data_IF_010098546546
#
_entry.id   IF_010098546546
#
_cell.length_a   1.000
_cell.length_b   1.000
_cell.length_c   1.000
_cell.angle_alpha   90.00
_cell.angle_beta   90.00
_cell.angle_gamma   90.00
#
_symmetry.space_group_name_H-M   'P 1'
#
loop_
_entity.id
_entity.type
_entity.pdbx_description
1 polymer ?
#
# COMPACT_ATOMS: atom_id res chain seq x y z
N UNK A 1 23.65 -9.93 12.50
CA UNK A 1 24.04 -8.59 12.02
C UNK A 1 23.99 -8.57 10.57
N UNK A 2 22.92 -8.01 9.94
CA UNK A 2 22.90 -8.47 8.26
C UNK A 2 23.25 -7.52 7.11
N UNK A 3 24.03 -7.78 6.71
CA UNK A 3 24.89 -7.08 5.53
C UNK A 3 24.29 -7.48 4.01
N UNK A 4 24.29 -6.44 2.95
CA UNK A 4 23.16 -6.73 1.95
C UNK A 4 23.73 -6.56 0.49
N UNK A 5 23.80 -7.36 -0.45
CA UNK A 5 24.43 -7.23 -1.88
C UNK A 5 22.93 -8.06 -3.15
N UNK A 6 23.19 -7.64 -4.21
CA UNK A 6 22.15 -8.17 -4.95
C UNK A 6 22.72 -7.73 -6.93
N UNK A 7 23.33 -8.68 -7.82
CA UNK A 7 23.09 -9.10 -9.18
C UNK A 7 22.81 -10.24 -9.88
N UNK A 8 21.74 -10.02 -11.06
CA UNK A 8 21.39 -11.85 -11.88
C UNK A 8 21.87 -11.31 -13.35
N UNK A 9 21.31 -12.45 -13.57
CA UNK A 9 21.23 -12.42 -15.57
C UNK A 9 19.83 -13.52 -16.07
N UNK A 10 19.16 -13.30 -17.16
CA UNK A 10 18.09 -13.67 -18.02
C UNK A 10 18.11 -15.37 -17.99
N UNK A 11 17.53 -16.03 -17.30
CA UNK A 11 16.58 -17.19 -17.67
C UNK A 11 15.28 -17.57 -16.61
N UNK A 12 14.33 -17.58 -17.13
CA UNK A 12 12.96 -18.01 -16.71
C UNK A 12 13.35 -18.89 -15.92
N UNK A 13 13.18 -18.45 -14.78
CA UNK A 13 14.05 -19.81 -13.51
C UNK A 13 12.12 -20.18 -12.63
N UNK A 14 12.34 -20.82 -11.98
CA UNK A 14 10.98 -21.21 -11.37
C UNK A 14 11.01 -21.21 -9.61
N UNK A 15 10.13 -20.27 -9.03
CA UNK A 15 10.61 -20.26 -7.89
C UNK A 15 11.21 -21.14 -6.87
N UNK A 16 12.38 -20.82 -6.04
CA UNK A 16 12.68 -21.91 -4.96
C UNK A 16 11.62 -22.24 -3.74
N UNK A 17 12.30 -23.62 -3.02
CA UNK A 17 11.07 -23.81 -2.30
C UNK A 17 11.65 -22.80 -1.12
N UNK A 18 10.89 -22.97 0.46
CA UNK A 18 11.49 -22.25 1.55
C UNK A 18 12.31 -22.52 2.05
N UNK A 19 13.00 -24.33 1.75
CA UNK A 19 13.87 -25.07 2.05
C UNK A 19 15.02 -24.33 1.55
N UNK A 20 14.84 -24.03 0.29
CA UNK A 20 16.25 -23.70 -0.73
C UNK A 20 16.40 -22.23 -0.32
N UNK A 21 15.75 -21.47 -0.45
CA UNK A 21 15.71 -20.02 0.76
C UNK A 21 16.34 -19.73 1.66
N UNK A 22 15.91 -20.50 2.79
CA UNK A 22 16.39 -20.63 4.28
C UNK A 22 18.03 -21.06 3.88
N UNK A 23 18.03 -22.33 3.41
CA UNK A 23 19.81 -22.75 2.86
C UNK A 23 20.60 -21.65 2.73
N UNK A 24 19.96 -21.00 0.91
CA UNK A 24 20.40 -19.74 0.96
C UNK A 24 20.58 -18.90 1.56
N UNK A 25 20.32 -18.46 2.49
CA UNK A 25 20.27 -17.20 3.73
C UNK A 25 19.38 -15.99 3.20
N UNK A 26 18.23 -16.38 2.26
CA UNK A 26 17.19 -15.09 1.64
C UNK A 26 16.31 -14.21 3.16
N UNK A 27 16.34 -13.59 3.12
CA UNK A 27 15.40 -12.68 4.08
C UNK A 27 14.71 -11.86 3.37
N UNK A 28 13.37 -11.23 4.55
CA UNK A 28 12.49 -10.59 4.39
C UNK A 28 12.47 -8.66 4.13
N UNK A 29 11.85 -8.67 2.87
CA UNK A 29 12.78 -7.20 2.87
C UNK A 29 11.02 -6.23 3.28
N UNK A 30 10.91 -4.90 3.87
CA UNK A 30 9.98 -4.36 4.11
C UNK A 30 10.05 -2.93 3.28
N UNK A 31 10.03 -2.28 1.86
CA UNK A 31 9.93 -1.47 1.25
C UNK A 31 8.87 -0.56 1.32
N UNK A 32 8.54 0.77 2.03
CA UNK A 32 7.46 1.63 1.83
C UNK A 32 8.21 2.54 0.46
N UNK A 33 7.23 3.39 0.05
CA UNK A 33 7.29 4.03 -1.19
C UNK A 33 8.61 3.85 -2.18
N UNK A 34 8.45 3.04 -2.51
CA UNK A 34 9.19 1.99 -3.67
C UNK A 34 10.13 2.84 -4.80
N UNK A 35 9.78 3.96 -4.65
CA UNK A 35 10.33 5.25 -5.67
C UNK A 35 11.68 4.92 -6.13
N UNK A 36 12.66 4.35 -5.69
CA UNK A 36 13.91 4.07 -5.70
C UNK A 36 14.07 2.77 -5.93
N UNK A 37 13.30 1.64 -5.58
CA UNK A 37 13.18 0.30 -6.46
C UNK A 37 13.93 0.20 -7.45
N UNK A 38 15.11 0.19 -7.66
CA UNK A 38 16.09 -0.40 -8.13
C UNK A 38 15.85 -1.93 -8.59
N UNK A 39 15.44 -2.55 -9.04
CA UNK A 39 15.97 -4.08 -9.57
C UNK A 39 17.55 -4.02 -10.21
N UNK A 40 18.41 -3.39 -10.15
CA UNK A 40 19.48 -4.22 -9.93
C UNK A 40 19.67 -5.87 -10.27
N UNK A 41 19.36 -6.18 -11.46
CA UNK A 41 18.92 -7.11 -10.86
C UNK A 41 19.78 -8.54 -10.37
N UNK A 42 18.94 -9.50 -9.51
CA UNK A 42 20.04 -10.16 -8.46
C UNK A 42 19.68 -11.56 -9.05
N UNK A 43 21.31 -12.25 -9.08
CA UNK A 43 20.80 -13.63 -9.54
C UNK A 43 20.36 -15.09 -8.28
N UNK A 44 19.94 -14.50 -7.33
CA UNK A 44 19.04 -14.57 -5.99
C UNK A 44 17.77 -14.24 -6.55
N UNK A 45 16.80 -15.30 -6.82
CA UNK A 45 15.30 -15.22 -7.14
C UNK A 45 14.37 -14.58 -5.74
N UNK A 46 14.20 -13.32 -5.30
CA UNK A 46 13.42 -12.81 -5.15
C UNK A 46 11.63 -12.69 -4.85
N UNK A 47 11.18 -12.94 -4.15
CA UNK A 47 9.59 -13.15 -4.26
C UNK A 47 8.78 -11.61 -3.59
N UNK A 48 8.19 -11.34 -4.42
CA UNK A 48 8.17 -10.14 -4.49
C UNK A 48 6.26 -9.71 -3.87
N UNK A 49 6.22 -8.85 -2.84
CA UNK A 49 4.71 -8.52 -2.68
C UNK A 49 4.73 -7.05 -2.52
N UNK A 50 3.40 -6.52 -3.62
CA UNK A 50 3.35 -4.98 -4.11
C UNK A 50 2.37 -5.10 -3.06
N UNK A 51 1.96 -4.40 -1.99
CA UNK A 51 0.97 -3.99 -1.67
C UNK A 51 0.23 -2.59 -2.27
N UNK A 52 -0.91 -2.62 -3.04
CA UNK A 52 -1.28 -1.49 -3.35
C UNK A 52 -2.45 -1.17 -2.67
N UNK A 53 -3.28 0.39 -2.82
CA UNK A 53 -4.47 0.17 -2.17
C UNK A 53 -5.54 1.69 -3.30
N UNK A 54 -6.74 1.59 -2.83
CA UNK A 54 -7.42 2.57 -3.69
C UNK A 54 -6.90 4.10 -3.29
N UNK A 55 -6.79 4.51 -4.76
CA UNK A 55 -5.86 6.07 -4.76
C UNK A 55 -6.68 7.14 -3.85
N UNK A 56 -8.33 6.99 -3.74
CA UNK A 56 -8.82 7.29 -2.90
C UNK A 56 -8.59 7.50 -1.76
N UNK A 57 -8.79 6.30 -1.01
CA UNK A 57 -8.47 6.25 0.43
C UNK A 57 -6.69 6.17 0.53
N UNK A 58 -6.14 5.87 -0.10
CA UNK A 58 -4.70 6.65 0.01
C UNK A 58 -4.81 8.36 -0.02
N UNK A 59 -5.67 9.20 -0.71
CA UNK A 59 -5.93 10.41 -0.21
C UNK A 59 -6.71 10.71 1.28
N UNK A 60 -7.26 10.33 1.22
CA UNK A 60 -8.45 10.19 2.66
C UNK A 60 -7.70 9.66 3.74
N UNK A 61 -6.67 8.92 4.03
CA UNK A 61 -5.79 8.30 4.87
C UNK A 61 -4.51 9.14 5.22
N UNK A 62 -4.50 9.88 4.07
CA UNK A 62 -2.72 11.03 4.19
C UNK A 62 -3.75 12.56 4.74
N UNK A 63 -5.25 12.71 4.33
CA UNK A 63 -5.00 13.62 5.04
C UNK A 63 -5.39 13.48 6.54
N UNK A 64 -6.14 12.62 6.82
CA UNK A 64 -6.72 12.54 8.49
C UNK A 64 -5.00 11.99 8.55
N UNK A 65 -4.03 11.71 8.51
CA UNK A 65 -2.94 11.42 9.10
C UNK A 65 -1.75 12.61 9.28
N UNK A 66 -1.83 13.64 8.16
CA UNK A 66 -0.86 14.81 8.08
C UNK A 66 -1.38 15.86 8.88
N UNK A 67 -2.95 16.12 9.35
CA UNK A 67 -3.76 17.13 10.31
C UNK A 67 -3.25 16.63 11.42
N UNK A 68 -2.72 15.41 11.84
CA UNK A 68 -2.08 14.94 13.14
C UNK A 68 -0.95 14.54 13.46
N UNK A 69 -0.52 14.34 12.50
CA UNK A 69 0.99 14.05 12.30
C UNK A 69 1.68 14.80 13.19
N UNK A 70 3.21 13.64 13.50
CA UNK A 70 4.49 14.41 14.35
C UNK A 70 5.23 13.76 13.46
N UNK A 71 5.20 13.63 12.81
CA UNK A 71 6.95 13.56 11.44
C UNK A 71 7.33 15.13 11.31
N UNK A 72 8.73 14.76 11.56
CA UNK A 72 9.57 16.38 11.60
C UNK A 72 9.27 16.59 10.14
N UNK A 73 9.39 16.41 8.97
CA UNK A 73 9.02 17.16 7.58
C UNK A 73 7.56 17.55 7.78
N UNK A 74 6.76 17.18 8.17
CA UNK A 74 4.89 17.43 7.93
C UNK A 74 4.81 18.78 8.96
N UNK A 75 5.68 18.71 10.10
CA UNK A 75 6.12 20.17 11.30
C UNK A 75 6.71 21.05 11.17
N UNK A 76 8.16 21.12 9.81
CA UNK A 76 8.66 22.08 9.66
C UNK A 76 8.28 22.80 8.72
N UNK A 77 8.55 24.54 9.38
CA UNK A 77 8.08 25.64 8.21
C UNK A 77 8.34 25.12 6.81
N UNK A 78 8.05 25.50 5.85
CA UNK A 78 8.44 25.73 4.36
C UNK A 78 7.81 26.53 3.33
N UNK A 79 8.65 27.11 2.74
CA UNK A 79 8.18 28.18 1.92
C UNK A 79 7.28 27.94 0.55
N UNK A 80 7.29 26.78 0.04
CA UNK A 80 6.16 25.98 -0.04
C UNK A 80 4.63 25.99 0.27
N UNK A 81 4.79 26.39 1.13
CA UNK A 81 3.23 26.38 2.16
C UNK A 81 3.36 28.00 3.12
N UNK A 82 3.69 29.39 2.60
CA UNK A 82 3.89 30.30 2.93
C UNK A 82 4.61 30.18 4.34
N UNK A 83 5.82 29.84 4.98
CA UNK A 83 6.58 29.22 5.81
C UNK A 83 5.36 29.25 6.77
N UNK A 84 4.69 28.23 6.67
CA UNK A 84 3.55 26.76 7.49
C UNK A 84 4.21 25.94 7.77
N UNK A 85 4.31 24.97 8.46
CA UNK A 85 4.65 23.66 8.35
C UNK A 85 3.50 22.82 7.65
N UNK A 86 3.90 21.86 6.79
CA UNK A 86 2.51 21.06 6.35
C UNK A 86 1.16 20.72 6.85
N UNK A 87 1.50 20.23 7.99
CA UNK A 87 0.22 20.33 9.03
C UNK A 87 -0.57 21.38 9.04
N UNK A 88 0.20 22.51 9.34
CA UNK A 88 -0.35 23.58 9.79
C UNK A 88 -0.92 24.53 8.75
N UNK A 89 -0.14 24.35 7.29
CA UNK A 89 -0.94 24.49 6.04
C UNK A 89 -2.40 23.72 5.90
N UNK A 90 -2.50 22.45 5.95
CA UNK A 90 -3.95 21.87 5.74
C UNK A 90 -4.59 22.04 7.24
N UNK A 91 -3.74 22.15 7.91
CA UNK A 91 -5.05 22.68 9.35
C UNK A 91 -5.86 24.13 8.94
N UNK A 92 -5.40 25.57 8.19
CA UNK A 92 -5.67 26.18 7.49
C UNK A 92 -6.83 26.09 6.36
N UNK A 93 -6.66 25.37 6.02
CA UNK A 93 -7.21 25.20 4.77
C UNK A 93 -9.30 24.69 4.71
N UNK A 94 -9.56 24.78 4.11
CA UNK A 94 -11.28 24.21 3.98
C UNK A 94 -11.07 23.20 3.44
N UNK A 95 -11.76 22.20 3.81
CA UNK A 95 -11.95 20.41 3.65
C UNK A 95 -11.71 20.17 2.12
N UNK A 96 -12.48 20.83 1.44
CA UNK A 96 -12.24 20.88 -0.08
C UNK A 96 -10.67 21.07 -0.45
N UNK A 97 -10.47 22.03 0.24
CA UNK A 97 -8.80 22.69 -0.38
C UNK A 97 -7.68 21.83 0.06
N UNK A 98 -7.79 21.37 1.10
CA UNK A 98 -7.16 20.42 2.17
C UNK A 98 -7.03 19.31 1.43
N UNK A 99 -7.99 18.22 0.83
CA UNK A 99 -8.36 17.19 0.32
C UNK A 99 -7.81 17.54 -1.28
N UNK A 100 -7.91 18.56 -2.17
CA UNK A 100 -7.09 18.75 -3.18
C UNK A 100 -5.47 19.35 -2.95
N UNK A 101 -5.00 19.60 -1.54
CA UNK A 101 -3.66 20.13 -1.24
C UNK A 101 -2.94 18.24 -1.09
N UNK A 102 -3.68 17.65 -0.34
CA UNK A 102 -3.56 16.15 0.06
C UNK A 102 -3.25 15.34 -1.32
N UNK A 103 -3.94 15.39 -2.37
CA UNK A 103 -4.27 15.03 -3.61
C UNK A 103 -2.65 15.45 -4.61
N UNK A 104 -2.43 16.28 -4.46
CA UNK A 104 -1.19 17.24 -5.10
C UNK A 104 0.48 16.43 -4.87
N UNK A 105 0.12 16.39 -3.05
CA UNK A 105 1.23 15.41 -2.10
C UNK A 105 1.13 14.35 -2.57
N UNK A 106 0.32 13.71 -2.42
CA UNK A 106 -0.06 12.32 -2.77
C UNK A 106 0.04 11.75 -4.18
N UNK A 107 0.12 12.81 -5.25
CA UNK A 107 0.55 12.56 -6.73
C UNK A 107 1.88 12.59 -6.80
N UNK A 108 2.55 13.80 -5.84
CA UNK A 108 4.26 13.73 -5.80
C UNK A 108 5.15 12.46 -5.48
N UNK A 109 4.14 11.98 -4.55
CA UNK A 109 4.72 10.85 -3.91
C UNK A 109 4.34 9.45 -3.79
N UNK A 110 3.29 8.89 -3.57
CA UNK A 110 2.99 7.75 -3.45
C UNK A 110 1.79 7.08 -4.61
N UNK A 111 0.67 7.99 -5.26
CA UNK A 111 -0.16 7.78 -5.64
C UNK A 111 0.89 7.36 -7.42
N UNK A 112 2.00 8.22 -7.64
CA UNK A 112 2.96 7.69 -8.88
C UNK A 112 3.62 6.16 -9.05
N UNK A 113 4.03 5.76 -7.47
CA UNK A 113 4.40 4.58 -7.07
C UNK A 113 3.92 3.65 -7.67
N UNK A 114 2.50 3.23 -7.36
CA UNK A 114 1.56 1.94 -7.39
C UNK A 114 1.61 1.75 -8.72
N UNK A 115 1.15 2.49 -9.89
CA UNK A 115 1.63 1.99 -11.39
C UNK A 115 3.03 2.07 -11.80
N UNK A 116 3.62 2.67 -11.03
CA UNK A 116 5.40 2.77 -11.86
C UNK A 116 5.95 1.15 -11.36
N UNK A 117 5.58 0.41 -9.92
CA UNK A 117 6.05 -0.41 -9.47
C UNK A 117 4.93 -1.74 -10.24
N UNK A 118 3.87 -1.60 -10.24
CA UNK A 118 2.87 -2.24 -10.98
C UNK A 118 3.47 -2.92 -12.56
N UNK A 119 3.96 -1.75 -12.91
CA UNK A 119 4.25 -1.73 -14.60
C UNK A 119 5.64 -2.74 -14.48
N UNK A 120 6.50 -2.66 -13.56
CA UNK A 120 7.71 -3.09 -13.58
C UNK A 120 8.01 -4.87 -13.29
N UNK A 121 6.72 -4.81 -12.14
CA UNK A 121 6.67 -5.76 -11.74
C UNK A 121 5.30 -7.29 -12.09
N UNK A 122 4.95 -6.62 -12.86
CA UNK A 122 3.70 -7.05 -13.34
C UNK A 122 4.07 -8.17 -14.37
N UNK A 123 3.63 -9.24 -14.42
CA UNK A 123 3.84 -10.68 -15.64
C UNK A 123 5.28 -11.18 -15.07
N UNK A 124 5.57 -11.13 -14.11
CA UNK A 124 6.88 -11.09 -13.38
C UNK A 124 6.37 -12.84 -12.29
N UNK A 125 7.13 -13.54 -12.49
CA UNK A 125 6.36 -15.12 -12.08
C UNK A 125 6.28 -15.20 -10.37
N UNK A 126 7.39 -14.56 -9.83
CA UNK A 126 7.37 -14.38 -8.48
C UNK A 126 6.97 -13.37 -7.71
N UNK A 127 5.99 -12.70 -8.72
CA UNK A 127 5.49 -11.31 -8.20
C UNK A 127 3.95 -11.59 -8.27
N UNK A 128 3.42 -11.33 -6.60
CA UNK A 128 1.84 -10.90 -6.30
C UNK A 128 1.78 -9.82 -6.47
N UNK A 129 0.65 -9.13 -6.80
CA UNK A 129 0.21 -7.80 -6.49
C UNK A 129 -1.36 -7.71 -5.92
N UNK A 130 -1.10 -7.36 -4.07
CA UNK A 130 -2.70 -7.57 -4.10
C UNK A 130 -3.08 -5.87 -3.21
N UNK A 131 -4.38 -6.21 -3.56
CA UNK A 131 -5.09 -4.65 -3.11
C UNK A 131 -5.24 -4.63 -1.69
N UNK A 132 -5.07 -3.53 -0.64
CA UNK A 132 -5.45 -3.92 0.22
C UNK A 132 -6.39 -4.18 1.10
N UNK A 133 -7.55 -3.95 0.42
CA UNK A 133 -8.94 -3.86 0.10
C UNK A 133 -10.02 -5.34 0.17
N UNK A 134 -8.84 -6.48 -0.59
CA UNK A 134 -8.49 -7.66 -0.84
C UNK A 134 -8.75 -8.52 0.76
N UNK A 135 -7.84 -8.04 1.67
CA UNK A 135 -7.75 -8.35 3.27
C UNK A 135 -9.16 -8.33 4.20
N UNK A 136 -9.55 -7.35 3.28
CA UNK A 136 -11.42 -7.00 4.22
C UNK A 136 -12.15 -8.10 3.31
N UNK A 137 -12.07 -8.41 2.22
CA UNK A 137 -12.95 -8.76 1.03
C UNK A 137 -12.97 -10.41 1.29
N UNK A 138 -11.57 -10.93 1.98
CA UNK A 138 -11.13 -12.12 1.19
C UNK A 138 -10.24 -12.55 2.19
N UNK A 139 -10.08 -12.16 3.24
CA UNK A 139 -8.92 -11.95 4.27
C UNK A 139 -7.72 -14.10 4.24
N UNK A 140 -8.80 -14.89 3.86
CA UNK A 140 -8.25 -16.13 3.91
C UNK A 140 -7.60 -16.68 2.61
N UNK A 141 -8.38 -16.20 1.32
CA UNK A 141 -7.91 -16.58 0.35
C UNK A 141 -6.84 -15.67 -0.06
N UNK A 142 -6.62 -14.54 0.51
CA UNK A 142 -5.21 -12.95 0.53
C UNK A 142 -4.20 -13.81 1.20
N UNK A 143 -4.65 -14.71 2.00
CA UNK A 143 -3.34 -15.19 3.22
C UNK A 143 -3.01 -16.36 2.19
N UNK A 144 -3.41 -17.18 1.83
CA UNK A 144 -3.17 -17.87 1.05
C UNK A 144 -2.57 -18.12 0.10
N UNK A 145 -2.88 -16.66 -0.64
CA UNK A 145 -1.94 -15.77 -2.01
C UNK A 145 -0.44 -15.99 -1.63
N UNK A 146 -0.30 -15.28 -0.28
CA UNK A 146 0.86 -14.61 0.31
C UNK A 146 1.39 -16.02 0.75
N UNK A 147 0.74 -17.12 1.29
CA UNK A 147 1.78 -18.61 1.41
C UNK A 147 2.38 -19.26 0.16
N UNK A 148 1.34 -19.10 -0.91
CA UNK A 148 1.64 -19.50 -2.03
C UNK A 148 2.34 -18.98 -2.87
N UNK A 149 2.84 -17.86 -2.65
CA UNK A 149 3.94 -17.30 -3.07
C UNK A 149 5.39 -17.47 -2.62
N UNK A 150 5.28 -17.04 -1.16
CA UNK A 150 6.35 -17.73 -0.46
C UNK A 150 6.57 -19.59 -0.43
N UNK A 151 5.77 -20.39 -1.07
CA UNK A 151 6.04 -21.64 -0.89
C UNK A 151 6.09 -22.51 0.04
N UNK A 152 4.54 -21.98 1.30
CA UNK A 152 4.57 -22.90 2.26
C UNK A 152 3.89 -23.63 2.02
N UNK A 153 4.40 -24.96 1.84
CA UNK A 153 4.13 -26.14 1.81
C UNK A 153 3.49 -26.97 3.15
N UNK A 154 2.19 -27.70 3.13
CA UNK A 154 1.99 -28.72 4.12
C UNK A 154 1.06 -27.70 5.00
N UNK A 155 -0.38 -28.17 5.23
CA UNK A 155 -1.77 -27.82 5.75
C UNK A 155 -1.57 -27.37 7.20
N UNK A 156 -0.41 -28.26 7.75
CA UNK A 156 -0.24 -27.96 9.50
C UNK A 156 0.58 -26.81 9.34
N UNK A 157 1.60 -26.48 8.72
CA UNK A 157 2.27 -24.64 8.72
C UNK A 157 1.74 -23.99 8.17
N UNK A 158 1.01 -24.21 6.89
CA UNK A 158 -0.14 -22.92 6.92
C UNK A 158 -0.94 -22.50 7.88
N UNK A 159 -1.72 -23.67 8.96
CA UNK A 159 -3.11 -23.30 9.60
C UNK A 159 -2.36 -22.99 10.83
N UNK A 160 -0.55 -23.22 11.32
CA UNK A 160 -0.48 -22.35 12.42
C UNK A 160 -0.35 -20.81 12.10
N UNK A 161 0.45 -20.61 10.46
CA UNK A 161 0.67 -18.74 10.38
C UNK A 161 -0.45 -18.11 10.04
N UNK A 162 -1.94 -19.16 9.89
CA UNK A 162 -3.19 -18.54 9.80
C UNK A 162 -3.20 -18.35 11.11
N UNK A 163 -3.06 -18.94 12.24
CA UNK A 163 -3.52 -19.27 13.85
C UNK A 163 -3.14 -17.64 14.16
N UNK A 164 -1.47 -17.40 13.97
CA UNK A 164 -0.72 -16.39 14.08
C UNK A 164 -0.96 -15.14 13.76
N UNK A 165 -1.40 -15.18 12.29
CA UNK A 165 -1.62 -13.60 11.90
C UNK A 165 -3.19 -13.79 11.66
N UNK A 166 -4.09 -14.64 12.33
CA UNK A 166 -5.49 -13.79 12.51
C UNK A 166 -5.53 -12.98 14.20
N UNK A 167 -4.41 -12.84 14.79
CA UNK A 167 -4.34 -12.02 15.83
C UNK A 167 -4.15 -10.77 15.30
N UNK A 168 -3.75 -10.82 14.27
CA UNK A 168 -3.49 -9.08 13.37
C UNK A 168 -4.87 -8.62 12.31
N UNK A 169 -5.83 -9.10 12.15
CA UNK A 169 -7.22 -9.43 11.42
C UNK A 169 -8.21 -8.09 12.14
N UNK A 170 -7.81 -6.79 11.43
CA UNK A 170 -8.98 -5.75 11.92
C UNK A 170 -9.84 -5.96 11.66
N UNK A 171 -10.29 -6.54 10.37
CA UNK A 171 -11.64 -6.64 9.88
C UNK A 171 -12.17 -7.41 10.81
N UNK A 172 -12.25 -9.11 11.00
CA UNK A 172 -12.75 -9.82 12.15
C UNK A 172 -12.61 -10.04 13.46
N UNK A 173 -11.73 -9.13 13.96
CA UNK A 173 -11.92 -8.62 15.65
C UNK A 173 -12.72 -8.12 16.10
N UNK A 174 -13.42 -8.50 16.79
CA UNK A 174 -14.48 -7.79 18.14
C UNK A 174 -13.38 -7.14 18.67
N UNK A 175 -12.33 -6.52 18.17
CA UNK A 175 -11.32 -5.39 18.98
C UNK A 175 -11.84 -4.72 18.70
N UNK A 176 -11.99 -3.42 20.22
CA UNK A 176 -12.79 -2.19 19.95
C UNK A 176 -11.71 -1.63 18.20
N UNK A 177 -11.88 -0.88 17.39
CA UNK A 177 -10.77 -0.24 16.55
C UNK A 177 -9.77 1.08 17.42
N UNK A 178 -10.28 1.47 18.75
CA UNK A 178 -9.73 2.40 19.82
C UNK A 178 -8.18 2.27 19.44
N UNK A 179 -7.99 0.30 19.39
CA UNK A 179 -6.49 -0.38 19.72
C UNK A 179 -5.56 0.42 18.47
N UNK A 180 -6.08 0.63 17.10
CA UNK A 180 -5.32 1.17 16.05
C UNK A 180 -5.45 2.51 15.36
N UNK A 181 -4.92 3.58 15.91
CA UNK A 181 -5.33 4.71 15.94
C UNK A 181 -4.85 4.87 14.70
N UNK A 182 -4.49 4.42 13.73
CA UNK A 182 -4.28 4.22 12.02
C UNK A 182 -6.01 3.75 11.52
N UNK A 183 -7.09 2.94 12.22
CA UNK A 183 -8.18 3.03 11.49
C UNK A 183 -9.35 3.93 11.97
N UNK A 184 -9.27 4.67 11.32
CA UNK A 184 -10.20 5.81 10.86
C UNK A 184 -12.06 5.75 11.37
N UNK A 185 -12.44 6.23 11.56
CA UNK A 185 -14.00 6.63 11.90
C UNK A 185 -14.90 6.34 10.71
N UNK A 186 -15.44 5.82 10.24
CA UNK A 186 -16.43 5.18 9.15
C UNK A 186 -17.13 6.50 8.46
N UNK A 187 -17.85 7.58 9.35
CA UNK A 187 -18.82 8.06 8.93
C UNK A 187 -17.71 9.40 8.52
N UNK A 188 -16.45 10.07 8.72
CA UNK A 188 -15.91 10.90 8.80
C UNK A 188 -15.28 10.99 6.90
N UNK A 189 -15.04 9.52 6.54
CA UNK A 189 -14.68 9.41 5.07
C UNK A 189 -16.47 9.39 4.03
N UNK A 190 -17.29 8.95 4.20
CA UNK A 190 -18.72 9.68 3.82
C UNK A 190 -18.45 10.57 3.30
N UNK A 191 -18.73 11.99 4.15
CA UNK A 191 -18.49 13.27 3.90
C UNK A 191 -17.33 13.82 2.81
N UNK A 192 -16.05 13.05 3.38
CA UNK A 192 -14.56 13.15 2.50
C UNK A 192 -14.72 12.97 1.14
N UNK A 193 -15.96 11.83 1.10
CA UNK A 193 -15.96 10.92 -0.37
C UNK A 193 -16.32 11.65 -1.02
N UNK A 194 -17.99 12.46 -0.95
CA UNK A 194 -18.93 13.63 -1.51
C UNK A 194 -17.78 14.36 -1.99
N UNK A 195 -17.16 15.15 -1.63
CA UNK A 195 -16.03 16.15 -1.61
C UNK A 195 -14.86 16.11 -2.59
N UNK A 196 -14.73 15.07 -2.52
CA UNK A 196 -13.59 14.58 -3.46
C UNK A 196 -14.51 14.53 -4.83
N UNK A 197 -15.71 13.66 -4.96
CA UNK A 197 -16.44 13.34 -6.77
C UNK A 197 -16.93 14.75 -6.76
N UNK A 198 -17.20 15.95 -5.65
CA UNK A 198 -17.42 17.00 -5.88
C UNK A 198 -16.48 17.98 -6.85
N UNK A 199 -15.61 17.30 -6.94
CA UNK A 199 -14.15 17.93 -7.28
C UNK A 199 -13.15 17.76 -8.72
N UNK A 200 -13.88 18.23 -9.88
CA UNK A 200 -13.53 17.54 -11.15
C UNK A 200 -12.03 17.49 -11.18
N UNK A 201 -11.29 18.39 -11.25
CA UNK A 201 -10.15 17.91 -11.39
C UNK A 201 -9.32 17.40 -10.11
N UNK A 202 -10.19 16.77 -8.92
CA UNK A 202 -9.11 16.40 -8.00
C UNK A 202 -10.14 14.17 -8.89
N UNK A 203 -10.87 14.49 -8.66
CA UNK A 203 -12.05 13.06 -9.15
C UNK A 203 -11.17 12.40 -10.29
N UNK A 204 -11.16 13.60 -11.78
CA UNK A 204 -10.09 12.90 -12.97
C UNK A 204 -9.09 12.17 -12.54
N UNK A 205 -8.06 12.96 -11.51
CA UNK A 205 -6.66 12.22 -11.31
C UNK A 205 -6.48 10.97 -10.64
N UNK A 206 -7.57 10.80 -9.62
CA UNK A 206 -7.87 9.90 -8.86
C UNK A 206 -8.32 8.71 -9.74
N UNK A 207 -8.86 9.06 -10.41
CA UNK A 207 -10.06 8.01 -11.79
C UNK A 207 -8.68 7.32 -12.61
N UNK A 208 -7.60 8.35 -13.33
CA UNK A 208 -6.87 8.25 -13.95
C UNK A 208 -5.56 7.22 -12.95
N UNK A 209 -5.46 7.28 -12.08
CA UNK A 209 -4.32 6.73 -11.28
C UNK A 209 -5.23 5.35 -11.14
N UNK A 210 -6.16 5.18 -10.47
CA UNK A 210 -6.97 4.11 -10.43
C UNK A 210 -7.41 2.88 -11.65
N UNK A 211 -7.80 3.24 -13.20
CA UNK A 211 -7.38 2.55 -14.54
C UNK A 211 -6.07 1.92 -14.29
N UNK A 212 -4.91 2.53 -14.38
CA UNK A 212 -3.44 2.93 -14.39
C UNK A 212 -3.18 1.52 -13.42
N UNK A 213 -3.70 1.01 -12.23
CA UNK A 213 -3.77 -0.06 -10.92
C UNK A 213 -4.89 -1.33 -11.23
N UNK A 214 -5.95 -0.88 -11.95
CA UNK A 214 -6.86 -1.91 -12.48
C UNK A 214 -8.06 -2.29 -11.36
N UNK A 215 -8.34 -0.80 -10.95
CA UNK A 215 -9.49 -0.35 -9.93
C UNK A 215 -10.58 -0.32 -11.35
N UNK A 216 -11.65 -0.39 -10.82
CA UNK A 216 -12.90 0.11 -11.08
C UNK A 216 -13.08 1.69 -11.14
N UNK A 217 -13.83 2.62 -11.28
CA UNK A 217 -14.30 3.75 -11.10
C UNK A 217 -14.72 4.09 -10.26
N UNK A 218 -14.27 5.06 -8.95
CA UNK A 218 -14.68 5.48 -7.47
C UNK A 218 -16.64 5.21 -7.85
N UNK A 219 -16.71 4.81 -6.82
CA UNK A 219 -18.52 4.10 -6.38
C UNK A 219 -18.80 3.01 -6.87
N UNK A 220 -18.07 2.33 -8.12
CA UNK A 220 -18.07 0.83 -8.82
C UNK A 220 -17.97 0.07 -8.21
N UNK A 221 -17.08 0.51 -7.13
CA UNK A 221 -16.36 -0.88 -6.05
C UNK A 221 -17.46 -2.03 -5.99
N UNK A 222 -16.85 -3.71 -6.11
CA UNK A 222 -17.82 -4.82 -5.94
C UNK A 222 -19.18 -4.76 -6.95
N UNK A 223 -18.91 -4.08 -8.31
CA UNK A 223 -19.39 -4.38 -9.16
C UNK A 223 -18.69 -5.52 -10.37
N UNK A 224 -19.22 -6.65 -9.96
CA UNK A 224 -18.17 -7.65 -11.33
C UNK A 224 -17.73 -6.73 -12.63
#
# INVERSE_FOLDING_TARGET
MLQWRCSVDDVPTTCRTPEQAQTAGLQLCFQQHAIRLKVQGSQTPYRFVHVIRDPLEVVLSGYEYHLKTTERWALRPDKRFKNKSYRSYLNSLSLAEGLAAELKHSLHDNLKTMPRVLNRTGGRPCTLTLRLEDFERDWRGTTARLWDLFGVEGAGVSARLDREIAKHNVYQSNRPRLTNAHVGNVTSRGAMRAVVRSLPAVYQKIQHVRKQIGFPDVGKEGLP
#
